data_IF_154454827703
#
_entry.id   IF_154454827703
#
_cell.length_a   1.000
_cell.length_b   1.000
_cell.length_c   1.000
_cell.angle_alpha   90.00
_cell.angle_beta   90.00
_cell.angle_gamma   90.00
#
_symmetry.space_group_name_H-M   'P 1'
#
loop_
_entity.id
_entity.type
_entity.pdbx_description
1 polymer ?
#
# COMPACT_ATOMS: atom_id res chain seq x y z
N UNK A 1 9.46 -12.53 10.74
CA UNK A 1 9.84 -13.00 9.91
C UNK A 1 10.72 -13.77 9.96
N UNK A 2 11.09 -14.94 9.86
CA UNK A 2 12.30 -15.84 10.90
C UNK A 2 13.62 -16.20 9.76
N UNK A 3 14.81 -15.27 10.33
CA UNK A 3 16.02 -15.58 9.73
C UNK A 3 16.55 -17.37 10.09
N UNK A 4 16.88 -17.96 9.41
CA UNK A 4 17.88 -19.09 9.68
C UNK A 4 18.81 -18.56 9.72
N UNK A 5 19.58 -19.34 11.00
CA UNK A 5 21.12 -19.13 11.94
C UNK A 5 21.82 -20.65 11.20
N UNK A 6 22.45 -20.18 10.37
CA UNK A 6 23.62 -21.45 10.01
C UNK A 6 24.88 -21.33 11.13
N UNK A 7 25.31 -22.07 11.61
CA UNK A 7 26.55 -22.77 12.15
C UNK A 7 27.51 -23.65 11.30
N UNK A 8 28.77 -23.52 11.39
CA UNK A 8 29.95 -24.33 10.84
C UNK A 8 30.95 -24.79 11.91
N UNK A 9 30.67 -26.10 12.72
CA UNK A 9 31.74 -26.14 13.55
C UNK A 9 31.33 -27.07 14.96
N UNK A 10 30.01 -26.11 15.46
CA UNK A 10 29.40 -26.33 16.59
C UNK A 10 28.07 -26.52 16.27
N UNK A 11 26.97 -27.59 16.80
CA UNK A 11 25.34 -27.33 16.75
C UNK A 11 25.55 -26.16 17.63
N UNK A 12 24.40 -25.16 16.87
CA UNK A 12 23.68 -24.38 17.57
C UNK A 12 22.34 -24.94 18.66
N UNK A 13 22.46 -24.34 19.52
CA UNK A 13 21.16 -25.23 20.11
C UNK A 13 20.13 -24.75 19.40
N UNK A 14 19.22 -25.55 18.70
CA UNK A 14 17.73 -25.15 18.20
C UNK A 14 17.05 -23.92 19.44
N UNK A 15 16.59 -22.68 18.73
CA UNK A 15 15.82 -22.11 19.40
C UNK A 15 14.79 -22.85 20.00
N UNK A 16 14.27 -22.45 21.45
CA UNK A 16 13.03 -22.92 22.07
C UNK A 16 12.08 -22.70 21.12
N UNK A 17 11.81 -23.63 20.38
CA UNK A 17 10.22 -23.17 19.76
C UNK A 17 9.10 -23.09 20.66
N UNK A 18 8.63 -22.26 20.97
CA UNK A 18 8.05 -21.68 21.65
C UNK A 18 6.39 -22.00 20.83
N UNK A 19 6.17 -22.85 21.06
CA UNK A 19 4.53 -23.48 20.92
C UNK A 19 3.61 -22.45 21.32
N UNK A 20 2.77 -21.90 20.65
CA UNK A 20 2.07 -22.00 20.41
C UNK A 20 1.94 -21.19 18.82
N UNK A 21 0.95 -21.74 18.31
CA UNK A 21 1.21 -21.40 16.28
C UNK A 21 0.76 -19.93 16.42
N UNK A 22 1.69 -19.29 15.38
CA UNK A 22 1.69 -17.86 15.52
C UNK A 22 0.83 -17.74 14.82
N UNK A 23 -0.10 -18.39 14.17
CA UNK A 23 -1.29 -18.34 13.11
C UNK A 23 -2.46 -16.78 13.47
N UNK A 24 -2.62 -16.43 15.06
CA UNK A 24 -3.49 -15.29 14.72
C UNK A 24 -2.68 -13.66 14.34
N UNK A 25 -1.17 -13.73 14.80
CA UNK A 25 0.03 -13.02 14.43
C UNK A 25 -0.14 -12.72 13.19
N UNK A 26 0.03 -14.30 13.02
CA UNK A 26 0.74 -14.40 10.90
C UNK A 26 -0.87 -13.59 10.04
N UNK A 27 -1.90 -14.13 10.52
CA UNK A 27 -3.35 -13.77 9.53
C UNK A 27 -3.58 -12.42 9.82
N UNK A 28 -3.33 -11.97 10.78
CA UNK A 28 -3.37 -10.39 11.33
C UNK A 28 -2.39 -9.61 10.63
N UNK A 29 -1.19 -10.35 10.38
CA UNK A 29 -0.35 -9.29 9.42
C UNK A 29 -0.57 -9.47 8.24
N UNK A 30 -1.51 -10.30 7.51
CA UNK A 30 -1.50 -10.83 6.07
C UNK A 30 -2.69 -9.77 5.91
N UNK A 31 -4.06 -10.03 6.64
CA UNK A 31 -5.02 -8.99 6.60
C UNK A 31 -4.48 -7.72 6.80
N UNK A 32 -3.20 -7.68 7.28
CA UNK A 32 -3.37 -5.35 7.72
C UNK A 32 -2.58 -5.39 6.39
N UNK A 33 -1.58 -6.05 5.49
CA UNK A 33 -0.97 -5.96 4.01
C UNK A 33 -1.93 -5.74 3.20
N UNK A 34 -3.43 -6.88 3.08
CA UNK A 34 -4.45 -6.93 2.19
C UNK A 34 -5.11 -5.62 2.06
N UNK A 35 -5.11 -5.04 3.20
CA UNK A 35 -6.42 -3.70 3.28
C UNK A 35 -5.35 -2.82 3.03
N UNK A 36 -3.90 -2.55 3.21
CA UNK A 36 -2.88 -1.32 2.90
C UNK A 36 -2.64 -1.86 1.22
N UNK A 37 -2.57 -2.50 0.95
CA UNK A 37 -2.01 -2.76 -0.55
C UNK A 37 -3.72 -2.47 -1.34
N UNK A 38 -4.91 -2.46 -0.68
CA UNK A 38 -6.01 -2.07 -1.38
C UNK A 38 -6.12 -0.73 -1.51
N UNK A 39 -5.70 -0.02 -0.07
CA UNK A 39 -5.60 1.67 0.22
C UNK A 39 -5.20 2.03 -1.11
N UNK A 40 -3.80 1.52 -1.07
CA UNK A 40 -2.60 1.77 -2.19
C UNK A 40 -3.13 1.59 -3.52
N UNK A 41 -3.74 0.79 -4.09
CA UNK A 41 -3.75 0.29 -5.46
C UNK A 41 -5.32 0.65 -5.81
N UNK A 42 -6.60 0.23 -5.35
CA UNK A 42 -8.05 1.25 -5.48
C UNK A 42 -7.98 2.21 -4.93
N UNK A 43 -7.76 2.57 -3.99
CA UNK A 43 -7.37 4.25 -2.75
C UNK A 43 -7.03 5.31 -3.68
N UNK A 44 -5.47 4.85 -4.26
CA UNK A 44 -4.68 5.87 -4.88
C UNK A 44 -5.08 5.56 -6.31
N UNK A 45 -4.86 5.05 -7.16
CA UNK A 45 -5.10 4.56 -8.25
C UNK A 45 -6.73 4.61 -8.63
N UNK A 46 -7.51 5.10 -7.37
CA UNK A 46 -8.74 5.06 -8.14
C UNK A 46 -9.21 6.79 -8.10
N UNK A 47 -8.17 7.41 -7.24
CA UNK A 47 -8.39 8.91 -7.03
C UNK A 47 -7.48 9.86 -8.01
N UNK A 48 -6.47 8.73 -8.66
CA UNK A 48 -6.16 9.16 -9.87
C UNK A 48 -6.83 9.25 -11.26
N UNK A 49 -7.70 8.19 -10.86
CA UNK A 49 -8.24 7.65 -12.36
C UNK A 49 -9.36 9.15 -12.32
N UNK A 50 -10.21 9.55 -10.98
CA UNK A 50 -11.18 10.35 -10.91
C UNK A 50 -10.43 11.42 -11.28
N UNK A 51 -9.31 11.94 -10.99
CA UNK A 51 -8.81 13.33 -11.21
C UNK A 51 -8.54 13.26 -12.26
N UNK A 52 -7.78 12.09 -13.23
CA UNK A 52 -7.67 12.56 -14.31
C UNK A 52 -7.96 12.16 -15.65
N UNK A 53 -8.72 11.05 -15.37
CA UNK A 53 -8.93 10.33 -16.49
C UNK A 53 -10.81 10.72 -16.45
N UNK A 54 -11.65 10.82 -15.59
CA UNK A 54 -13.38 10.44 -15.35
C UNK A 54 -13.71 12.12 -15.35
N UNK A 55 -13.07 12.67 -16.20
CA UNK A 55 -13.52 14.03 -16.29
C UNK A 55 -14.07 14.64 -14.73
N UNK A 56 -15.38 15.35 -15.48
CA UNK A 56 -16.37 15.64 -14.11
C UNK A 56 -16.98 14.59 -12.85
N UNK A 57 -16.78 13.25 -13.90
CA UNK A 57 -17.46 11.93 -13.20
C UNK A 57 -17.07 11.87 -12.19
N UNK A 58 -17.47 11.08 -10.73
CA UNK A 58 -17.07 10.78 -9.40
C UNK A 58 -17.76 9.47 -9.98
N UNK A 59 -18.56 8.51 -10.20
CA UNK A 59 -18.81 7.53 -10.16
C UNK A 59 -17.56 6.48 -9.35
N UNK A 60 -17.82 5.99 -8.21
CA UNK A 60 -17.41 5.04 -7.60
C UNK A 60 -16.25 5.76 -6.50
N UNK A 61 -16.48 7.02 -6.54
CA UNK A 61 -15.45 7.76 -5.41
C UNK A 61 -15.66 7.37 -3.90
N UNK A 62 -17.18 6.88 -3.44
CA UNK A 62 -17.13 6.42 -1.95
C UNK A 62 -16.51 5.33 -1.78
N UNK A 63 -16.05 4.28 -3.08
CA UNK A 63 -15.40 3.38 -2.76
C UNK A 63 -13.64 3.25 -2.77
N UNK A 64 -13.51 4.73 -3.51
CA UNK A 64 -12.38 4.62 -3.57
C UNK A 64 -11.73 5.67 -2.12
N UNK A 65 -12.69 6.31 -1.78
CA UNK A 65 -12.78 7.46 -0.51
C UNK A 65 -12.64 5.67 0.42
N UNK A 66 -13.42 4.95 0.74
CA UNK A 66 -13.60 3.78 1.78
C UNK A 66 -12.31 3.04 1.49
N UNK A 67 -11.95 2.59 0.31
CA UNK A 67 -10.39 1.76 0.63
C UNK A 67 -9.21 2.74 0.88
N UNK A 68 -9.06 3.90 1.09
CA UNK A 68 -8.19 5.30 1.18
C UNK A 68 -8.00 4.91 2.57
N UNK A 69 -9.82 4.42 3.52
CA UNK A 69 -9.27 4.98 4.74
C UNK A 69 -9.25 3.63 5.30
N UNK A 70 -9.76 2.66 4.64
CA UNK A 70 -9.06 1.24 5.07
C UNK A 70 -7.24 1.16 5.64
N UNK A 71 -6.91 1.68 3.95
CA UNK A 71 -5.40 1.89 4.03
C UNK A 71 -4.53 2.86 5.42
N UNK A 72 -5.64 3.65 5.37
CA UNK A 72 -4.77 5.02 6.34
C UNK A 72 -5.02 4.01 8.16
N UNK A 73 -5.94 3.30 7.78
CA UNK A 73 -5.87 2.54 9.59
C UNK A 73 -5.06 1.56 9.33
N UNK A 74 -5.05 0.64 8.63
CA UNK A 74 -4.04 -0.39 8.08
C UNK A 74 -2.72 -0.45 8.25
N UNK A 75 -2.06 1.02 7.54
CA UNK A 75 -0.88 1.23 7.41
C UNK A 75 -0.13 1.44 9.02
N UNK A 76 -0.86 2.26 10.02
CA UNK A 76 -0.03 2.14 11.26
C UNK A 76 -0.24 0.40 12.29
N UNK A 77 -1.35 0.07 12.03
CA UNK A 77 -1.90 -1.46 12.22
C UNK A 77 -0.44 -1.84 11.77
N UNK A 78 0.16 -2.15 10.49
CA UNK A 78 0.56 -2.77 10.33
C UNK A 78 2.29 -2.72 10.31
N UNK A 79 2.56 -1.87 11.23
CA UNK A 79 3.73 -1.51 11.70
C UNK A 79 3.35 -2.04 13.10
N UNK A 80 2.82 -1.57 14.25
CA UNK A 80 2.33 -2.77 15.52
C UNK A 80 2.89 -3.95 15.05
N UNK A 81 1.82 -4.68 14.18
CA UNK A 81 2.50 -6.09 13.64
C UNK A 81 3.48 -6.51 13.43
N UNK A 82 4.40 -5.73 12.91
CA UNK A 82 5.81 -6.05 12.10
C UNK A 82 6.50 -5.94 13.79
N UNK A 83 6.44 -4.89 14.42
CA UNK A 83 6.81 -4.65 15.71
C UNK A 83 6.72 -6.15 16.82
N UNK A 84 5.77 -6.45 16.64
CA UNK A 84 5.18 -7.79 17.20
C UNK A 84 6.14 -8.68 16.65
N UNK A 85 5.58 -9.28 15.39
CA UNK A 85 6.75 -9.79 14.60
C UNK A 85 8.62 -10.24 14.85
N UNK A 86 9.35 -8.48 14.82
CA UNK A 86 10.15 -8.53 15.03
C UNK A 86 10.83 -9.12 16.74
N UNK A 87 9.88 -9.04 17.42
CA UNK A 87 9.75 -8.98 19.08
C UNK A 87 9.66 -10.70 19.36
N UNK A 88 8.85 -11.18 18.21
CA UNK A 88 8.20 -12.55 18.49
C UNK A 88 7.07 -12.22 20.08
N UNK A 89 6.57 -11.32 19.88
CA UNK A 89 5.56 -10.99 20.99
C UNK A 89 4.16 -11.50 20.95
N UNK A 90 3.15 -11.53 21.79
CA UNK A 90 1.82 -12.23 21.03
C UNK A 90 0.97 -10.91 20.79
N UNK A 91 0.01 -10.42 20.29
CA UNK A 91 -0.97 -10.11 20.02
C UNK A 91 -1.31 -9.30 21.22
N UNK A 92 -1.52 -9.30 22.31
CA UNK A 92 -2.26 -8.54 23.55
C UNK A 92 -0.84 -7.94 23.94
N UNK A 93 0.14 -7.96 23.36
CA UNK A 93 1.53 -6.84 23.47
C UNK A 93 1.55 -5.78 22.59
N UNK A 94 0.85 -5.69 21.60
CA UNK A 94 0.40 -4.33 20.97
C UNK A 94 0.55 -2.85 21.00
N UNK A 95 -0.30 -2.64 22.51
CA UNK A 95 0.09 -1.34 23.28
C UNK A 95 1.11 -1.53 23.71
N UNK A 96 2.19 -2.01 23.88
CA UNK A 96 3.37 -2.08 24.59
C UNK A 96 4.28 -0.57 23.49
N UNK A 97 5.00 0.26 24.17
CA UNK A 97 5.66 1.68 23.42
C UNK A 97 6.41 0.70 22.98
N UNK A 98 7.73 -0.32 23.30
CA UNK A 98 8.63 -1.38 22.82
C UNK A 98 8.18 -1.54 21.75
N UNK A 99 7.10 -2.39 21.22
CA UNK A 99 6.68 -3.15 19.97
C UNK A 99 6.11 -1.74 18.76
N UNK A 100 6.05 -0.41 19.30
CA UNK A 100 6.05 0.06 17.95
C UNK A 100 7.44 1.16 17.74
N UNK A 101 8.28 1.48 18.81
CA UNK A 101 9.43 1.64 18.68
C UNK A 101 10.56 0.24 18.04
N UNK A 102 10.04 -0.76 18.17
CA UNK A 102 10.87 -1.68 17.25
C UNK A 102 10.70 -1.78 15.78
N UNK A 103 9.14 -1.16 15.72
CA UNK A 103 8.25 -1.07 14.17
C UNK A 103 9.28 0.06 13.47
N UNK A 104 8.66 0.90 14.46
CA UNK A 104 9.72 2.44 13.76
C UNK A 104 11.14 2.00 13.53
N UNK A 105 11.99 1.21 14.01
CA UNK A 105 13.21 1.24 13.83
C UNK A 105 13.48 0.19 12.85
N UNK A 106 13.04 -0.24 12.03
CA UNK A 106 12.78 -0.94 10.64
C UNK A 106 12.41 -0.41 9.67
N UNK A 107 13.06 -0.37 8.41
CA UNK A 107 13.07 -0.17 7.20
C UNK A 107 11.71 0.11 6.97
N UNK A 108 10.58 -0.56 7.55
CA UNK A 108 9.35 -0.92 7.18
C UNK A 108 8.69 0.46 7.75
N UNK A 109 8.98 1.29 8.47
CA UNK A 109 8.77 2.39 9.12
C UNK A 109 8.88 3.50 8.04
N UNK A 110 9.63 3.57 7.12
CA UNK A 110 9.91 4.08 6.39
C UNK A 110 8.71 4.46 5.01
N UNK A 111 8.41 2.85 4.82
CA UNK A 111 7.50 2.57 3.87
C UNK A 111 6.02 2.92 4.43
N UNK A 112 5.86 2.79 5.65
CA UNK A 112 4.65 3.41 6.31
C UNK A 112 4.46 5.05 6.23
N UNK A 113 5.38 5.34 6.24
CA UNK A 113 5.39 7.19 6.33
C UNK A 113 5.36 7.41 4.88
N UNK A 114 5.69 7.14 3.58
CA UNK A 114 5.56 7.04 2.38
C UNK A 114 3.71 6.76 2.22
N UNK A 115 3.63 5.67 2.88
CA UNK A 115 2.26 5.22 2.09
C UNK A 115 1.17 6.43 3.06
N UNK A 116 1.53 6.46 4.47
CA UNK A 116 -0.02 7.54 5.18
C UNK A 116 0.07 8.80 4.31
N UNK A 117 1.51 9.71 3.85
CA UNK A 117 1.41 10.53 3.02
C UNK A 117 0.82 10.28 1.74
N UNK A 118 0.66 9.22 1.05
CA UNK A 118 0.02 9.06 -0.19
C UNK A 118 -1.28 8.96 -0.54
N UNK A 119 -1.59 8.01 0.76
CA UNK A 119 -3.12 8.04 1.24
C UNK A 119 -3.96 9.40 1.64
N UNK A 120 -3.10 9.87 2.29
CA UNK A 120 -3.60 11.33 2.94
C UNK A 120 -3.73 12.24 1.32
N UNK A 121 -2.90 12.39 0.52
CA UNK A 121 -2.66 13.37 -0.52
C UNK A 121 -3.72 12.62 -1.51
N UNK A 122 -4.32 10.79 -1.68
CA UNK A 122 -5.14 10.52 -2.11
C UNK A 122 -6.49 11.12 -1.51
N UNK A 123 -6.78 10.92 -0.50
CA UNK A 123 -8.39 11.16 -0.07
C UNK A 123 -8.45 13.10 0.08
N UNK A 124 -7.16 13.55 0.22
CA UNK A 124 -7.39 15.17 -0.24
C UNK A 124 -7.74 15.85 -1.64
N UNK A 125 -7.05 14.94 -2.49
CA UNK A 125 -7.40 14.53 -3.74
C UNK A 125 -9.15 14.83 -4.81
N UNK A 126 -9.66 13.94 -3.31
CA UNK A 126 -11.04 13.73 -4.06
C UNK A 126 -11.84 14.69 -3.36
N UNK A 127 -11.62 15.40 -2.43
CA UNK A 127 -12.07 16.53 -1.66
C UNK A 127 -11.88 17.88 -2.33
N UNK A 128 -10.97 18.03 -2.89
CA UNK A 128 -10.23 19.02 -3.30
C UNK A 128 -10.38 19.81 -5.13
N UNK A 129 -10.81 21.04 -5.65
CA UNK A 129 -10.76 21.68 -6.62
C UNK A 129 -9.88 21.05 -8.02
N UNK A 130 -10.43 20.95 -8.73
CA UNK A 130 -10.11 19.82 -10.24
C UNK A 130 -8.59 20.32 -10.44
N UNK A 131 -8.19 21.52 -10.09
CA UNK A 131 -6.83 22.31 -9.89
C UNK A 131 -5.88 21.99 -9.42
N UNK A 132 -6.34 21.67 -8.03
CA UNK A 132 -5.36 20.77 -7.22
C UNK A 132 -5.71 19.28 -6.47
N UNK A 133 -7.31 19.12 -7.40
CA UNK A 133 -6.74 17.34 -6.91
C UNK A 133 -5.83 16.29 -8.47
N UNK A 134 -5.49 17.03 -9.18
CA UNK A 134 -4.47 16.78 -10.08
C UNK A 134 -3.16 16.23 -10.04
N UNK A 135 -2.24 17.65 -9.24
CA UNK A 135 -0.94 17.23 -8.19
C UNK A 135 -1.36 16.51 -6.92
N UNK A 136 -2.18 16.16 -6.34
CA UNK A 136 -2.16 15.36 -5.48
C UNK A 136 -2.53 14.01 -5.53
N UNK A 137 -3.39 13.85 -6.45
CA UNK A 137 -3.70 12.56 -6.88
C UNK A 137 -2.07 11.83 -7.79
N UNK A 138 -1.82 12.45 -8.48
CA UNK A 138 -0.29 12.24 -8.84
C UNK A 138 1.10 11.90 -7.67
N UNK A 139 1.00 13.01 -6.56
CA UNK A 139 1.88 12.73 -6.12
C UNK A 139 1.31 11.97 -4.88
N UNK A 140 0.11 11.61 -4.73
CA UNK A 140 -0.16 9.95 -3.72
C UNK A 140 0.56 9.04 -5.15
N UNK A 141 0.17 8.83 -6.12
CA UNK A 141 -0.05 7.74 -7.10
C UNK A 141 2.30 7.34 -7.22
N UNK A 142 2.79 8.41 -7.30
CA UNK A 142 4.07 8.49 -7.07
C UNK A 142 4.68 7.96 -5.17
N UNK A 143 4.00 8.84 -4.80
CA UNK A 143 3.92 8.26 -3.01
C UNK A 143 3.79 6.20 -3.18
N UNK A 144 2.84 5.85 -3.87
CA UNK A 144 2.66 4.47 -4.00
C UNK A 144 4.10 4.06 -4.31
N UNK A 145 4.48 4.03 -5.59
CA UNK A 145 5.68 3.58 -6.08
C UNK A 145 6.96 3.68 -5.07
N UNK A 146 6.94 5.08 -4.73
CA UNK A 146 7.69 5.20 -3.30
C UNK A 146 8.05 4.25 -2.48
N UNK A 147 6.59 4.23 -2.05
CA UNK A 147 6.82 3.16 -0.61
C UNK A 147 7.17 1.42 -0.89
N UNK A 148 6.79 1.12 -2.30
CA UNK A 148 6.97 -0.21 -2.53
C UNK A 148 8.42 -0.32 -2.96
N UNK A 149 9.32 0.76 -3.93
CA UNK A 149 10.70 1.12 -3.79
C UNK A 149 11.65 0.53 -2.22
N UNK A 150 10.67 1.70 -1.27
CA UNK A 150 11.76 1.49 -0.26
C UNK A 150 11.53 0.39 1.00
N UNK A 151 10.17 -0.71 0.38
CA UNK A 151 9.95 -1.75 1.49
C UNK A 151 11.13 -2.76 1.13
N UNK A 152 12.38 -2.61 0.62
CA UNK A 152 13.61 -3.29 1.24
C UNK A 152 13.48 -4.89 0.89
N UNK A 153 12.07 -5.41 0.40
CA UNK A 153 12.05 -6.46 -0.24
C UNK A 153 12.31 -6.76 -1.45
N UNK A 154 11.65 -6.89 -2.24
CA UNK A 154 12.04 -6.44 -3.93
C UNK A 154 12.96 -5.83 -4.31
N UNK A 155 13.37 -4.66 -3.53
CA UNK A 155 14.34 -3.16 -4.38
C UNK A 155 15.67 -3.62 -3.28
N UNK A 156 15.90 -4.33 -3.05
CA UNK A 156 17.17 -4.33 -2.01
C UNK A 156 17.85 -5.81 -2.71
N UNK A 157 17.53 -6.33 -4.32
CA UNK A 157 18.04 -7.82 -5.12
C UNK A 157 18.86 -6.47 -6.11
N UNK A 158 20.54 -6.67 -6.40
CA UNK A 158 21.44 -5.95 -7.09
C UNK A 158 21.00 -6.18 -8.57
N UNK A 159 21.18 -5.31 -9.46
CA UNK A 159 21.99 -4.00 -9.20
C UNK A 159 20.70 -3.15 -8.48
N UNK A 160 21.31 -2.65 -7.09
CA UNK A 160 19.46 -1.39 -6.72
C UNK A 160 19.21 -0.30 -7.33
N UNK A 161 20.23 -0.22 -8.21
CA UNK A 161 19.98 1.17 -8.97
C UNK A 161 18.87 0.64 -10.04
N UNK A 162 19.02 0.05 -10.48
CA UNK A 162 17.90 -0.66 -11.45
C UNK A 162 16.65 -1.30 -10.82
N UNK A 163 16.75 -2.08 -9.66
CA UNK A 163 15.46 -2.61 -8.72
C UNK A 163 14.56 -1.57 -8.50
N UNK A 164 15.35 -0.82 -7.74
CA UNK A 164 14.28 0.41 -7.22
C UNK A 164 13.28 1.23 -8.16
N UNK A 165 13.74 1.79 -9.16
CA UNK A 165 13.01 2.87 -10.36
C UNK A 165 12.64 1.67 -11.00
N UNK A 166 12.67 0.03 -10.93
CA UNK A 166 11.39 -0.69 -11.66
C UNK A 166 10.34 -1.62 -11.00
N UNK A 167 10.81 -1.25 -9.74
CA UNK A 167 9.72 -1.53 -8.23
C UNK A 167 8.63 -0.01 -8.11
N UNK A 168 9.42 1.00 -8.50
CA UNK A 168 8.37 1.99 -8.08
C UNK A 168 7.82 2.25 -9.62
N UNK A 169 8.39 1.72 -10.79
CA UNK A 169 7.23 1.97 -11.99
C UNK A 169 6.46 1.10 -12.06
N UNK A 170 6.79 -0.35 -11.38
CA UNK A 170 5.79 -1.56 -11.13
C UNK A 170 4.49 -0.95 -10.41
N UNK A 171 5.13 -0.82 -9.42
CA UNK A 171 4.37 -0.24 -8.03
C UNK A 171 2.89 0.70 -8.48
N UNK A 172 3.25 2.08 -9.19
CA UNK A 172 2.74 2.63 -9.28
C UNK A 172 1.97 2.37 -10.99
N UNK A 173 2.49 1.77 -11.88
CA UNK A 173 1.55 1.02 -12.77
C UNK A 173 0.28 0.22 -12.39
N UNK A 174 0.84 -0.92 -11.62
CA UNK A 174 -0.25 -1.68 -10.75
C UNK A 174 -1.27 -1.12 -10.23
N UNK A 175 -1.42 -0.04 -8.98
CA UNK A 175 -1.80 0.77 -8.19
C UNK A 175 -2.48 1.98 -9.97
N UNK A 176 -2.33 2.68 -10.93
CA UNK A 176 -3.14 3.49 -11.97
C UNK A 176 -3.78 2.31 -12.57
N UNK A 177 -3.18 0.89 -13.08
CA UNK A 177 -3.93 -0.54 -13.55
C UNK A 177 -5.50 -0.39 -12.87
N UNK A 178 -5.42 -0.86 -11.67
CA UNK A 178 -6.32 -1.71 -11.03
C UNK A 178 -6.94 -0.77 -10.38
N UNK A 179 -6.59 0.41 -9.59
CA UNK A 179 -7.42 1.80 -8.94
C UNK A 179 -8.05 2.23 -10.07
N UNK A 180 -8.20 2.21 -11.81
CA UNK A 180 -8.82 2.85 -12.62
C UNK A 180 -10.25 1.67 -12.83
N UNK A 181 -10.09 0.68 -12.13
CA UNK A 181 -11.11 -0.24 -13.00
C UNK A 181 -12.49 -0.02 -12.12
N UNK A 182 -12.58 -0.15 -10.74
CA UNK A 182 -13.53 0.38 -10.38
C UNK A 182 -14.71 1.65 -10.54
N UNK A 183 -14.29 2.49 -10.76
CA UNK A 183 -14.15 4.04 -11.10
C UNK A 183 -15.04 3.75 -12.69
N UNK A 184 -14.91 3.20 -13.23
CA UNK A 184 -14.44 2.89 -14.69
C UNK A 184 -15.62 2.18 -14.81
N UNK A 185 -15.70 0.82 -14.31
CA UNK A 185 -16.64 -0.07 -14.35
C UNK A 185 -18.50 0.11 -13.48
N UNK A 186 -18.37 1.24 -12.70
CA UNK A 186 -19.34 1.82 -12.24
C UNK A 186 -19.69 3.01 -13.08
N UNK A 187 -18.74 4.04 -13.47
CA UNK A 187 -18.95 4.46 -15.03
C UNK A 187 -19.86 4.04 -15.96
N UNK A 188 -19.56 2.86 -16.65
CA UNK A 188 -19.77 2.16 -17.61
C UNK A 188 -21.76 1.44 -17.07
N UNK A 189 -21.49 0.95 -16.07
CA UNK A 189 -22.40 0.44 -15.67
C UNK A 189 -23.63 1.35 -15.44
N UNK A 190 -23.03 3.14 -14.70
CA UNK A 190 -24.59 3.78 -14.46
C UNK A 190 -24.87 4.91 -15.68
N UNK A 191 -23.99 4.22 -16.71
CA UNK A 191 -24.06 5.26 -18.31
C UNK A 191 -24.02 7.10 -18.03
N UNK A 192 -22.67 7.00 -17.15
CA UNK A 192 -22.24 8.20 -16.38
C UNK A 192 -22.26 8.99 -17.87
N UNK A 193 -22.40 10.13 -17.43
CA UNK A 193 -21.82 11.25 -19.15
C UNK A 193 -20.25 11.45 -18.51
N UNK A 194 -19.86 10.74 -20.19
CA UNK A 194 -18.58 10.74 -20.31
C UNK A 194 -17.56 9.97 -20.27
N UNK A 195 -18.38 8.54 -19.77
CA UNK A 195 -17.65 7.20 -19.66
C UNK A 195 -17.12 6.88 -20.39
N UNK A 196 -17.80 7.35 -22.13
CA UNK A 196 -16.65 6.31 -23.06
C UNK A 196 -15.64 7.39 -23.22
N UNK A 197 -15.28 8.78 -22.86
CA UNK A 197 -14.20 9.44 -22.91
C UNK A 197 -13.07 9.04 -21.75
N UNK A 198 -13.83 8.17 -20.54
CA UNK A 198 -12.75 7.89 -19.56
C UNK A 198 -12.20 6.11 -20.12
N UNK A 199 -13.64 5.61 -20.99
CA UNK A 199 -12.72 4.25 -21.40
C UNK A 199 -11.36 4.85 -22.20
N UNK A 200 -12.24 5.61 -22.95
CA UNK A 200 -10.53 6.02 -23.99
C UNK A 200 -9.26 6.41 -23.54
N UNK A 201 -9.48 7.30 -22.84
CA UNK A 201 -8.68 7.81 -21.93
C UNK A 201 -7.46 6.75 -21.42
N UNK A 202 -8.68 5.92 -20.60
CA UNK A 202 -7.77 4.54 -19.75
C UNK A 202 -6.77 3.59 -20.91
N UNK A 203 -8.07 3.55 -22.44
CA UNK A 203 -7.07 2.73 -23.37
C UNK A 203 -6.23 3.23 -23.84
N UNK A 204 -6.05 4.77 -24.07
CA UNK A 204 -4.94 5.45 -24.39
C UNK A 204 -3.23 5.03 -23.63
N UNK A 205 -3.88 4.93 -22.69
CA UNK A 205 -3.16 5.33 -21.44
C UNK A 205 -2.21 3.85 -21.03
N UNK A 206 -2.36 2.78 -21.51
CA UNK A 206 -1.99 1.62 -21.31
C UNK A 206 -1.57 1.20 -22.67
N UNK A 207 -2.09 1.79 -23.84
CA UNK A 207 -1.08 0.92 -25.33
C UNK A 207 -0.03 1.39 -25.51
#
# INVERSE_FOLDING_TARGET
>A
GGSLLFSIGAPSEPPAVSEAIGWPLRSAIWIGKVLLYAGLFFGIGGAFALAWLAGDGRAGQRFVAGTILCGLVAAPLSLGLQGLDALGAPLSHLAQPVVWRTGLGTSFGWTVLIALIALGLGLLSLAAPRAAARPLALAGLAGVGAALAASGHASAAEPQWLTRPLVFVHGAGIAFWAGALVPLGLALKRQAAGAVEFLRRFSWAIL
#
